data_IF_931480743900
#
_entry.id   IF_931480743900
#
_cell.length_a   1.000
_cell.length_b   1.000
_cell.length_c   1.000
_cell.angle_alpha   90.00
_cell.angle_beta   90.00
_cell.angle_gamma   90.00
#
_symmetry.space_group_name_H-M   'P 1'
#
loop_
_entity.id
_entity.type
_entity.pdbx_description
1 polymer ?
#
# COMPACT_ATOMS: atom_id res chain seq x y z
N UNK A 1 -13.12 -13.46 -30.31
CA UNK A 1 -13.27 -12.63 -30.80
C UNK A 1 -13.62 -11.60 -29.50
N UNK A 2 -12.59 -9.98 -29.47
CA UNK A 2 -13.17 -9.32 -28.94
C UNK A 2 -11.89 -7.93 -29.53
N UNK A 3 -12.92 -7.55 -30.14
CA UNK A 3 -11.80 -6.32 -30.97
C UNK A 3 -12.01 -5.40 -29.73
N UNK A 4 -10.46 -4.36 -29.22
CA UNK A 4 -10.77 -3.47 -28.31
C UNK A 4 -12.17 -2.26 -28.48
N UNK A 5 -13.04 -3.08 -27.41
CA UNK A 5 -14.41 -2.08 -27.28
C UNK A 5 -13.52 -0.90 -26.33
N UNK A 6 -13.94 0.17 -26.94
CA UNK A 6 -14.04 1.51 -26.68
C UNK A 6 -14.51 1.63 -25.58
N UNK A 7 -13.76 2.71 -24.58
CA UNK A 7 -14.40 2.20 -23.03
C UNK A 7 -15.79 3.60 -23.38
N UNK A 8 -16.65 2.64 -22.89
CA UNK A 8 -18.00 3.41 -22.90
C UNK A 8 -17.89 3.96 -21.69
N UNK A 9 -18.33 4.91 -21.66
CA UNK A 9 -18.68 5.60 -20.13
C UNK A 9 -19.34 5.01 -19.09
N UNK A 10 -20.29 3.91 -19.26
CA UNK A 10 -21.18 2.85 -18.06
C UNK A 10 -20.15 2.48 -17.39
N UNK A 11 -19.51 1.50 -18.43
CA UNK A 11 -18.26 0.86 -18.09
C UNK A 11 -17.59 1.43 -17.18
N UNK A 12 -17.37 2.72 -17.80
CA UNK A 12 -15.94 3.57 -16.76
C UNK A 12 -16.27 4.06 -16.07
N UNK A 13 -17.55 4.68 -15.68
CA UNK A 13 -18.27 4.59 -14.36
C UNK A 13 -18.68 3.74 -13.54
N UNK A 14 -18.67 2.13 -13.70
CA UNK A 14 -19.30 1.15 -13.33
C UNK A 14 -18.00 0.76 -12.10
N UNK A 15 -16.60 1.13 -12.83
CA UNK A 15 -15.16 0.52 -12.91
C UNK A 15 -14.72 1.71 -11.87
N UNK A 16 -14.88 2.93 -12.37
CA UNK A 16 -13.93 3.85 -11.06
C UNK A 16 -14.76 4.21 -10.01
N UNK A 17 -15.77 3.73 -9.66
CA UNK A 17 -16.77 3.86 -8.49
C UNK A 17 -16.73 2.50 -7.93
N UNK A 18 -16.39 1.41 -8.40
CA UNK A 18 -16.02 -0.11 -7.78
C UNK A 18 -14.05 0.54 -6.80
N UNK A 19 -14.04 1.08 -7.87
CA UNK A 19 -12.25 1.16 -7.38
C UNK A 19 -12.36 2.31 -6.59
N UNK A 20 -13.00 3.29 -6.09
CA UNK A 20 -13.50 4.32 -5.44
C UNK A 20 -13.87 4.01 -3.99
N UNK A 21 -14.76 2.75 -3.78
CA UNK A 21 -15.33 2.09 -2.69
C UNK A 21 -14.07 1.09 -2.20
N UNK A 22 -12.85 1.03 -2.73
CA UNK A 22 -11.80 0.57 -1.92
C UNK A 22 -11.59 -1.05 -2.73
N UNK A 23 -12.40 -1.15 -3.78
CA UNK A 23 -12.44 -2.66 -4.52
C UNK A 23 -11.18 -3.05 -5.14
N UNK A 24 -10.68 -4.13 -5.31
CA UNK A 24 -9.71 -4.87 -6.02
C UNK A 24 -9.70 -4.93 -7.30
N UNK A 25 -8.73 -5.10 -7.91
CA UNK A 25 -8.88 -5.00 -9.63
C UNK A 25 -9.78 -6.00 -10.17
N UNK A 26 -9.76 -6.82 -9.85
CA UNK A 26 -10.28 -8.05 -10.26
C UNK A 26 -11.75 -7.84 -10.18
N UNK A 27 -12.37 -7.69 -8.63
CA UNK A 27 -13.95 -7.95 -8.39
C UNK A 27 -14.22 -6.48 -8.88
N UNK A 28 -13.77 -5.21 -9.22
CA UNK A 28 -13.37 -4.01 -9.67
C UNK A 28 -14.05 -4.18 -11.41
N UNK A 29 -13.52 -4.96 -12.05
CA UNK A 29 -13.14 -5.38 -13.92
C UNK A 29 -14.70 -6.12 -13.79
N UNK A 30 -15.03 -7.15 -12.67
CA UNK A 30 -16.37 -8.23 -13.27
C UNK A 30 -17.65 -6.58 -13.15
N UNK A 31 -17.43 -6.35 -12.06
CA UNK A 31 -19.08 -5.53 -11.52
C UNK A 31 -18.75 -4.85 -13.13
N UNK A 32 -17.53 -4.32 -13.50
CA UNK A 32 -17.73 -3.43 -14.84
C UNK A 32 -18.01 -4.28 -15.91
N UNK A 33 -18.10 -5.62 -16.02
CA UNK A 33 -18.38 -6.11 -17.26
C UNK A 33 -16.89 -5.94 -17.85
N UNK A 34 -15.89 -5.91 -17.65
CA UNK A 34 -14.47 -6.46 -18.43
C UNK A 34 -13.87 -7.06 -18.05
N UNK A 35 -13.02 -7.68 -19.03
CA UNK A 35 -11.87 -8.27 -18.31
C UNK A 35 -10.46 -7.93 -17.88
N UNK A 36 -9.65 -8.45 -17.07
CA UNK A 36 -7.81 -7.28 -17.15
C UNK A 36 -7.62 -6.61 -18.07
N UNK A 37 -7.75 -8.34 -19.23
CA UNK A 37 -6.92 -7.51 -20.19
C UNK A 37 -7.29 -6.38 -21.07
N UNK A 38 -8.44 -6.45 -21.12
CA UNK A 38 -9.40 -4.96 -21.21
C UNK A 38 -8.75 -3.47 -20.88
N UNK A 39 -8.97 -3.87 -19.52
CA UNK A 39 -8.56 -2.51 -18.75
C UNK A 39 -6.82 -2.27 -19.08
N UNK A 40 -6.22 -3.96 -19.44
CA UNK A 40 -4.70 -3.29 -19.66
C UNK A 40 -4.35 -2.95 -20.91
N UNK A 41 -5.02 -3.19 -21.73
CA UNK A 41 -5.21 -3.00 -22.92
C UNK A 41 -5.56 -1.05 -22.96
N UNK A 42 -6.63 -0.55 -22.51
CA UNK A 42 -6.99 1.02 -22.20
C UNK A 42 -5.78 1.70 -21.27
N UNK A 43 -4.99 1.24 -20.19
CA UNK A 43 -3.82 1.54 -19.51
C UNK A 43 -2.69 1.74 -20.32
N UNK A 44 -2.55 0.90 -21.38
CA UNK A 44 -1.62 1.08 -21.99
C UNK A 44 -1.81 2.03 -22.95
N UNK A 45 -3.04 2.14 -24.14
CA UNK A 45 -2.94 3.19 -24.77
C UNK A 45 -3.31 4.50 -24.10
N UNK A 46 -3.88 4.56 -23.03
CA UNK A 46 -4.11 5.56 -22.45
C UNK A 46 -2.30 6.75 -21.39
N UNK A 47 -1.46 5.72 -22.33
CA UNK A 47 -0.16 6.23 -22.28
C UNK A 47 0.68 6.80 -23.33
N UNK A 48 0.50 6.62 -24.68
CA UNK A 48 0.06 6.85 -25.61
C UNK A 48 0.15 8.64 -26.30
N UNK A 49 0.94 9.11 -26.71
CA UNK A 49 0.26 10.96 -27.36
C UNK A 49 -0.77 10.53 -28.38
N UNK A 50 -0.74 9.93 -29.24
CA UNK A 50 -1.84 9.79 -30.38
C UNK A 50 -3.14 10.76 -30.00
N UNK A 51 -3.36 11.39 -30.98
CA UNK A 51 -4.61 12.03 -30.40
C UNK A 51 -5.98 10.92 -30.64
N UNK A 52 -6.07 10.24 -31.26
CA UNK A 52 -7.14 8.73 -31.45
C UNK A 52 -6.69 8.26 -29.91
N UNK A 53 -5.91 8.46 -28.89
CA UNK A 53 -5.59 7.53 -27.73
C UNK A 53 -6.39 8.32 -26.54
N UNK A 54 -6.97 9.90 -26.81
CA UNK A 54 -7.47 10.97 -26.22
C UNK A 54 -8.49 9.77 -24.91
N UNK A 55 -9.13 9.74 -25.15
CA UNK A 55 -9.81 9.06 -24.10
C UNK A 55 -9.90 7.99 -23.65
N UNK A 56 -8.59 7.53 -23.60
CA UNK A 56 -7.97 6.70 -22.91
C UNK A 56 -6.74 7.04 -22.10
N UNK A 57 -6.25 8.30 -22.08
CA UNK A 57 -5.58 9.46 -21.49
C UNK A 57 -6.28 9.59 -20.60
N UNK A 58 -7.74 10.42 -20.57
CA UNK A 58 -8.79 10.54 -19.91
C UNK A 58 -8.86 9.53 -18.96
N UNK A 59 -9.33 8.68 -19.62
CA UNK A 59 -9.65 7.40 -18.72
C UNK A 59 -8.48 7.27 -17.70
N UNK A 60 -7.60 7.05 -18.06
CA UNK A 60 -5.97 6.63 -17.50
C UNK A 60 -5.68 7.55 -15.92
N UNK A 61 -5.98 8.98 -16.50
CA UNK A 61 -5.76 10.24 -15.19
C UNK A 61 -7.02 9.33 -14.01
N UNK A 62 -8.48 9.64 -14.57
CA UNK A 62 -9.43 8.89 -13.95
C UNK A 62 -9.36 8.22 -12.85
N UNK A 63 -8.61 7.15 -13.22
CA UNK A 63 -8.69 5.99 -12.59
C UNK A 63 -7.17 6.03 -11.81
N UNK A 64 -6.33 6.68 -11.84
CA UNK A 64 -5.57 7.03 -11.31
C UNK A 64 -6.08 7.63 -9.93
N UNK A 65 -7.05 8.79 -10.62
CA UNK A 65 -7.82 9.52 -8.90
C UNK A 65 -8.64 8.87 -8.15
N UNK A 66 -9.35 7.74 -9.02
CA UNK A 66 -10.23 7.11 -8.36
C UNK A 66 -9.08 5.99 -7.21
N UNK A 67 -8.21 5.36 -7.24
CA UNK A 67 -7.10 4.95 -6.78
C UNK A 67 -6.47 5.28 -5.82
N UNK A 68 -6.64 6.84 -6.10
CA UNK A 68 -6.08 7.75 -4.86
C UNK A 68 -7.10 7.97 -4.14
N UNK A 69 -8.40 7.95 -4.43
CA UNK A 69 -9.46 8.97 -3.55
C UNK A 69 -10.00 7.72 -2.56
N UNK A 70 -10.15 6.18 -3.11
CA UNK A 70 -9.71 5.34 -2.13
C UNK A 70 -8.74 5.28 -0.69
N UNK A 71 -7.31 5.33 -1.64
CA UNK A 71 -6.68 5.28 0.00
C UNK A 71 -6.94 6.44 0.58
N UNK A 72 -7.02 7.87 0.34
CA UNK A 72 -7.42 8.85 1.11
C UNK A 72 -8.51 8.70 1.90
N UNK A 73 -9.83 8.35 1.04
CA UNK A 73 -10.94 7.64 2.07
C UNK A 73 -10.33 6.42 2.99
N UNK A 74 -10.20 5.73 3.20
CA UNK A 74 -9.43 4.50 4.22
C UNK A 74 -8.55 5.56 5.34
N UNK A 75 -7.52 6.87 4.84
CA UNK A 75 -7.01 7.34 5.63
C UNK A 75 -7.36 8.16 6.97
N UNK A 76 -8.78 8.81 5.91
CA UNK A 76 -9.52 9.41 6.57
C UNK A 76 -10.32 8.56 7.56
N UNK A 77 -10.93 7.65 7.72
CA UNK A 77 -11.32 6.52 8.64
C UNK A 77 -10.62 6.21 9.85
N UNK A 78 -9.67 5.60 9.04
CA UNK A 78 -8.21 5.45 10.25
C UNK A 78 -8.33 6.94 11.63
N UNK A 79 -7.94 8.45 10.57
CA UNK A 79 -7.40 9.34 11.70
C UNK A 79 -8.63 9.76 12.05
N UNK A 80 -10.05 9.46 12.31
CA UNK A 80 -11.19 9.43 12.85
C UNK A 80 -11.33 8.22 13.83
N UNK A 81 -10.70 7.39 13.57
CA UNK A 81 -10.84 6.68 14.70
C UNK A 81 -9.80 6.41 15.46
N UNK A 82 -8.62 7.15 15.53
CA UNK A 82 -7.77 7.78 16.08
C UNK A 82 -8.29 9.24 17.22
N UNK A 83 -9.05 9.87 16.51
CA UNK A 83 -8.96 11.27 16.94
C UNK A 83 -10.55 11.36 17.58
N UNK A 84 -11.41 10.60 17.29
CA UNK A 84 -13.04 10.43 17.90
C UNK A 84 -12.83 9.02 18.62
N UNK A 85 -13.48 9.17 19.87
CA UNK A 85 -13.81 8.11 20.72
C UNK A 85 -14.61 6.66 20.00
N UNK A 86 -14.56 6.63 18.62
CA UNK A 86 -15.45 6.11 17.97
C UNK A 86 -15.24 4.47 17.61
N UNK A 87 -15.55 3.67 18.16
CA UNK A 87 -15.35 1.68 18.92
C UNK A 87 -15.76 2.10 17.19
N UNK A 88 -14.83 1.86 15.83
CA UNK A 88 -14.95 1.03 15.01
C UNK A 88 -13.38 0.81 14.53
N UNK A 89 -13.40 -0.34 13.59
CA UNK A 89 -12.64 -1.08 13.12
C UNK A 89 -11.33 -0.41 12.19
N UNK A 90 -10.92 0.31 12.63
CA UNK A 90 -9.55 0.95 11.75
C UNK A 90 -8.40 0.43 11.54
N UNK A 91 -7.73 -0.98 12.31
CA UNK A 91 -7.20 -2.37 11.57
C UNK A 91 -7.99 -2.48 10.53
N UNK A 92 -9.32 -2.94 10.20
CA UNK A 92 -10.08 -3.41 8.88
C UNK A 92 -9.52 -2.43 8.00
N UNK A 93 -9.66 -1.30 8.02
CA UNK A 93 -8.57 -0.12 7.28
C UNK A 93 -7.64 -0.32 6.77
N UNK A 94 -6.75 0.01 7.51
CA UNK A 94 -5.05 -0.42 7.60
C UNK A 94 -4.50 -1.91 7.06
N UNK A 95 -5.35 -3.24 7.48
CA UNK A 95 -5.43 -4.36 6.98
C UNK A 95 -5.45 -3.97 5.29
N UNK A 96 -6.77 -3.52 4.68
CA UNK A 96 -7.01 -3.28 3.32
C UNK A 96 -6.12 -2.68 2.50
N UNK A 97 -5.04 -1.28 3.39
CA UNK A 97 -4.58 -0.62 2.73
C UNK A 97 -3.12 -1.54 2.56
N UNK A 98 -2.56 -2.08 3.88
CA UNK A 98 -1.21 -3.11 3.40
C UNK A 98 -1.35 -4.57 2.51
N UNK A 99 -3.01 -4.74 2.03
CA UNK A 99 -2.73 -5.51 1.10
C UNK A 99 -2.88 -5.11 -0.46
N UNK A 100 -3.92 -3.88 -0.95
CA UNK A 100 -3.58 -3.19 -1.35
C UNK A 100 -2.53 -2.25 -2.37
N UNK A 101 -1.76 -1.73 -1.27
CA UNK A 101 -0.74 -0.69 -1.64
C UNK A 101 0.37 -1.66 -0.84
N UNK A 102 1.12 -2.83 -0.86
CA UNK A 102 2.27 -3.13 -0.26
C UNK A 102 3.35 -2.52 -0.45
N UNK A 103 3.61 -1.82 -1.01
CA UNK A 103 4.85 -1.08 -1.42
C UNK A 103 5.03 0.17 -0.74
N UNK A 104 3.43 0.50 -0.19
CA UNK A 104 3.36 2.26 0.59
C UNK A 104 3.29 1.32 2.12
N UNK A 105 1.85 0.74 2.10
CA UNK A 105 1.77 0.22 3.68
C UNK A 105 2.12 -0.68 4.32
N UNK A 106 2.56 -1.66 3.59
CA UNK A 106 3.26 -2.93 4.55
C UNK A 106 4.34 -2.37 5.33
N UNK A 107 4.43 -2.73 6.80
CA UNK A 107 5.14 -2.66 7.65
C UNK A 107 6.55 -3.16 7.30
N UNK A 108 7.59 -2.49 6.99
CA UNK A 108 9.00 -2.92 6.23
C UNK A 108 9.50 -3.32 7.97
N UNK A 109 9.51 -4.38 8.18
CA UNK A 109 10.26 -5.11 9.10
C UNK A 109 11.76 -4.95 9.12
N UNK A 110 12.16 -4.01 10.38
CA UNK A 110 13.61 -3.30 10.20
C UNK A 110 14.45 -4.33 10.61
N UNK A 111 15.24 -4.83 9.90
CA UNK A 111 16.02 -5.49 10.36
C UNK A 111 16.93 -5.01 11.19
N UNK A 112 17.68 -5.86 12.52
CA UNK A 112 18.08 -6.16 13.12
C UNK A 112 19.50 -5.01 13.00
N UNK A 113 19.53 -3.34 13.27
CA UNK A 113 20.59 -3.10 12.94
C UNK A 113 21.97 -3.58 13.26
N UNK A 114 22.86 -4.45 12.18
CA UNK A 114 23.62 -5.20 12.86
C UNK A 114 24.98 -4.68 13.86
N UNK A 115 25.17 -3.38 13.96
CA UNK A 115 25.57 -2.36 14.66
C UNK A 115 24.97 -1.92 16.16
N UNK A 116 23.85 -2.26 16.08
CA UNK A 116 23.13 -2.27 17.64
C UNK A 116 23.78 -3.89 18.37
N UNK A 117 24.38 -3.66 19.41
CA UNK A 117 24.31 -4.61 20.17
C UNK A 117 23.01 -5.52 20.22
N UNK A 118 23.17 -7.08 20.49
CA UNK A 118 22.19 -7.70 20.79
C UNK A 118 21.41 -7.50 21.60
N UNK A 119 20.28 -7.29 22.16
CA UNK A 119 19.32 -7.41 23.73
C UNK A 119 20.08 -7.89 24.92
N UNK A 120 21.00 -7.47 25.84
CA UNK A 120 21.37 -7.71 26.84
C UNK A 120 20.68 -9.29 27.19
N UNK A 121 19.54 -9.69 27.53
CA UNK A 121 18.81 -10.71 27.39
C UNK A 121 19.06 -12.01 26.38
N UNK A 122 19.79 -11.73 25.46
CA UNK A 122 20.41 -12.57 24.01
C UNK A 122 21.76 -12.41 23.91
N UNK A 123 22.73 -11.92 24.89
CA UNK A 123 23.86 -12.00 24.75
C UNK A 123 24.22 -13.01 25.76
N UNK A 124 25.56 -14.20 25.18
CA UNK A 124 26.33 -14.65 26.16
C UNK A 124 27.13 -13.92 27.35
N UNK A 125 27.55 -14.21 28.22
CA UNK A 125 28.30 -13.71 29.24
C UNK A 125 29.10 -13.47 28.54
N UNK A 126 30.21 -13.76 27.52
CA UNK A 126 31.49 -13.32 26.95
C UNK A 126 31.14 -11.94 26.34
N UNK A 127 29.84 -12.41 25.46
CA UNK A 127 29.40 -11.23 24.55
C UNK A 127 29.18 -9.73 25.99
N UNK A 128 28.60 -10.03 27.12
CA UNK A 128 28.13 -9.32 27.91
C UNK A 128 29.45 -8.59 28.69
N UNK A 129 30.19 -9.00 29.35
CA UNK A 129 31.49 -8.67 29.21
C UNK A 129 32.27 -8.18 28.39
N UNK A 130 32.15 -8.58 27.16
CA UNK A 130 32.87 -7.32 26.09
C UNK A 130 32.13 -6.21 25.84
N UNK A 131 30.90 -6.05 26.22
CA UNK A 131 29.87 -5.00 26.00
C UNK A 131 29.81 -4.13 27.35
N UNK A 132 29.88 -4.61 28.28
CA UNK A 132 30.48 -3.84 29.62
C UNK A 132 31.49 -3.08 29.90
N UNK A 133 33.19 -3.91 29.18
CA UNK A 133 33.92 -3.58 29.01
C UNK A 133 34.36 -1.91 28.35
N UNK A 134 33.20 -2.38 26.90
CA UNK A 134 33.94 -0.75 25.94
C UNK A 134 32.97 0.29 26.43
N UNK A 135 32.11 0.04 27.36
CA UNK A 135 31.06 0.98 28.51
C UNK A 135 31.97 1.48 29.60
N UNK A 136 33.29 1.04 30.18
CA UNK A 136 33.98 1.18 31.06
C UNK A 136 33.26 1.08 32.36
N UNK A 137 32.13 -0.17 32.22
CA UNK A 137 31.14 -0.45 33.67
C UNK A 137 32.11 -1.90 34.44
N UNK A 138 33.09 -2.36 33.74
CA UNK A 138 33.79 -3.49 34.59
C UNK A 138 34.62 -2.64 35.33
N UNK A 139 34.10 -2.56 36.72
CA UNK A 139 35.32 -1.95 37.48
C UNK A 139 36.31 -3.03 37.63
N UNK A 140 37.99 -2.22 37.03
CA UNK A 140 38.81 -2.92 37.49
C UNK A 140 39.34 -3.01 39.22
N UNK A 141 39.70 -4.27 39.01
CA UNK A 141 40.24 -4.84 40.32
C UNK A 141 40.94 -3.93 41.24
N UNK A 142 39.79 -3.84 42.07
CA UNK A 142 41.11 -2.35 43.38
C UNK A 142 42.25 -3.44 43.75
N UNK A 143 43.28 -2.97 43.37
CA UNK A 143 44.56 -3.53 44.09
C UNK A 143 44.80 -3.43 45.49
#
# INVERSE_FOLDING_TARGET
MSRSRTPDPETIRALLDALRAGSFLGPACRAAGISRSTLRRWQVRGRSRDEHDAPYRAFRRDYRAAIASAEIAALDSIRRAGSEDITGSWQANAWLLERRFPARWRRKDRAPDPSRPKPLSQMTVVELEAYCGRLGLLDEPRR
#
